data_IF_092013155184
#
_entry.id   IF_092013155184
#
_cell.length_a   1.000
_cell.length_b   1.000
_cell.length_c   1.000
_cell.angle_alpha   90.00
_cell.angle_beta   90.00
_cell.angle_gamma   90.00
#
_symmetry.space_group_name_H-M   'P 1'
#
loop_
_entity.id
_entity.type
_entity.pdbx_description
1 polymer ?
#
# COMPACT_ATOMS: atom_id res chain seq x y z
N UNK A 1 17.21 13.42 12.28
CA UNK A 1 17.10 13.20 10.80
C UNK A 1 15.92 12.29 11.07
N UNK A 2 14.98 13.30 9.51
CA UNK A 2 13.39 12.39 9.43
C UNK A 2 14.10 12.15 8.07
N UNK A 3 13.48 10.85 7.89
CA UNK A 3 12.77 9.78 7.05
C UNK A 3 11.55 9.67 6.47
N UNK A 4 11.58 10.68 5.47
CA UNK A 4 9.66 10.69 4.50
C UNK A 4 10.40 9.29 4.13
N UNK A 5 9.11 8.59 4.26
CA UNK A 5 8.39 7.58 2.82
C UNK A 5 7.36 7.91 2.51
N UNK A 6 7.57 7.91 0.97
CA UNK A 6 6.23 8.45 0.25
C UNK A 6 5.94 7.11 -0.34
N UNK A 7 4.53 6.87 -0.06
CA UNK A 7 3.64 6.13 -0.63
C UNK A 7 2.73 6.28 -1.42
N UNK A 8 2.52 5.08 -2.77
CA UNK A 8 2.30 5.30 -3.54
C UNK A 8 0.56 4.97 -3.58
N UNK A 9 -0.50 5.37 -4.16
CA UNK A 9 -1.52 4.49 -4.83
C UNK A 9 -1.78 3.59 -5.73
N UNK A 10 -1.90 2.59 -5.34
CA UNK A 10 -2.56 1.43 -6.90
C UNK A 10 -3.41 0.64 -6.73
N UNK A 11 -4.28 0.67 -7.67
CA UNK A 11 -5.75 0.36 -7.81
C UNK A 11 -5.20 -1.29 -8.82
N UNK A 12 -5.70 -1.90 -7.98
CA UNK A 12 -5.30 -3.73 -8.19
C UNK A 12 -7.08 -3.78 -7.75
N UNK A 13 -7.65 -5.04 -9.40
CA UNK A 13 -9.55 -5.45 -8.86
C UNK A 13 -9.87 -4.40 -8.14
N UNK A 14 -10.05 -3.26 -8.78
CA UNK A 14 -10.91 -2.16 -8.03
C UNK A 14 -10.96 -1.76 -6.99
N UNK A 15 -9.62 -2.51 -6.09
CA UNK A 15 -8.70 -2.05 -5.06
C UNK A 15 -8.07 -1.22 -4.35
N UNK A 16 -8.44 -0.28 -3.34
CA UNK A 16 -6.67 0.62 -3.71
C UNK A 16 -5.66 0.28 -2.56
N UNK A 17 -4.71 0.17 -2.85
CA UNK A 17 -3.79 -0.31 -1.92
C UNK A 17 -2.61 1.20 -1.91
N UNK A 18 -2.03 0.91 -0.84
CA UNK A 18 -0.50 1.75 -0.70
C UNK A 18 0.54 0.70 -0.57
N UNK A 19 1.61 1.44 -1.57
CA UNK A 19 2.64 0.25 -1.44
C UNK A 19 3.79 1.70 -1.23
N UNK A 20 5.27 1.10 -0.84
CA UNK A 20 6.07 2.27 -0.59
C UNK A 20 7.08 1.80 -1.83
N UNK A 21 7.04 1.24 -3.06
CA UNK A 21 7.53 0.59 -3.93
C UNK A 21 6.71 -0.07 -5.23
N UNK A 22 6.75 0.39 -6.23
CA UNK A 22 5.86 -0.76 -7.24
C UNK A 22 6.63 -1.67 -7.98
N UNK A 23 7.57 -1.82 -7.56
CA UNK A 23 8.40 -2.96 -8.16
C UNK A 23 8.71 -4.08 -7.13
N UNK A 24 8.92 -3.58 -5.81
CA UNK A 24 9.84 -4.11 -4.91
C UNK A 24 9.44 -3.69 -3.40
N UNK A 25 8.42 -2.98 -3.09
CA UNK A 25 7.88 -2.17 -1.89
C UNK A 25 6.93 -3.46 -1.33
N UNK A 26 6.26 -3.36 -0.23
CA UNK A 26 5.40 -3.53 0.66
C UNK A 26 4.30 -2.79 0.40
N UNK A 27 3.56 -3.54 0.57
CA UNK A 27 2.12 -3.31 -0.05
C UNK A 27 0.84 -3.02 1.48
N UNK A 28 0.43 -1.87 1.62
CA UNK A 28 -0.99 -2.09 2.34
C UNK A 28 -1.95 -1.52 2.40
N UNK A 29 -3.14 -2.04 3.17
CA UNK A 29 -3.99 -1.84 2.75
C UNK A 29 -4.64 -0.23 2.92
N UNK A 30 -5.54 0.16 2.33
CA UNK A 30 -6.16 1.45 2.59
C UNK A 30 -7.41 0.94 3.26
N UNK A 31 -7.36 2.07 4.04
CA UNK A 31 -8.45 2.26 5.28
C UNK A 31 -9.08 3.78 5.44
N UNK A 32 -10.02 3.99 5.48
CA UNK A 32 -10.99 4.75 5.64
C UNK A 32 -11.21 5.29 7.35
N UNK A 33 -11.00 6.48 8.05
CA UNK A 33 -11.29 6.97 8.73
C UNK A 33 -12.84 6.98 9.08
N UNK A 34 -13.20 7.39 10.52
CA UNK A 34 -14.50 8.07 10.42
C UNK A 34 -14.87 8.95 9.92
N UNK A 35 -13.82 9.99 9.51
CA UNK A 35 -13.74 11.12 8.64
C UNK A 35 -13.56 10.79 7.35
N UNK A 36 -13.62 10.09 6.85
CA UNK A 36 -13.74 9.56 5.40
C UNK A 36 -12.29 10.14 5.01
N UNK A 37 -11.27 9.90 6.13
CA UNK A 37 -9.45 10.12 5.29
C UNK A 37 -8.98 8.72 5.26
N UNK A 38 -8.20 8.91 4.42
CA UNK A 38 -7.40 7.76 3.46
C UNK A 38 -6.16 7.75 4.85
N UNK A 39 -6.31 6.14 5.68
CA UNK A 39 -5.12 5.91 6.12
C UNK A 39 -4.60 4.13 5.84
N UNK A 40 -3.22 4.81 5.83
CA UNK A 40 -2.49 3.28 5.76
C UNK A 40 -3.04 1.98 6.91
N UNK A 41 -3.66 0.73 6.31
CA UNK A 41 -3.86 0.12 7.04
C UNK A 41 -2.18 -1.19 7.61
N UNK A 42 -2.93 -2.41 7.05
CA UNK A 42 -1.55 -2.90 8.00
C UNK A 42 -0.99 -3.68 6.67
N UNK A 43 -0.22 -4.57 6.98
CA UNK A 43 0.88 -4.96 5.46
C UNK A 43 -0.43 -6.17 5.22
N UNK A 44 0.01 -6.34 4.14
CA UNK A 44 -1.26 -7.34 3.13
C UNK A 44 -0.53 -8.09 2.38
N UNK A 45 1.20 -7.52 1.69
CA UNK A 45 1.25 -8.13 0.86
C UNK A 45 2.68 -7.39 0.64
N UNK A 46 3.57 -7.81 -0.64
CA UNK A 46 4.65 -7.39 -1.24
C UNK A 46 4.54 -7.34 -2.72
N UNK A 47 5.18 -6.45 -3.17
CA UNK A 47 5.31 -6.12 -4.62
C UNK A 47 6.68 -6.79 -4.75
N UNK A 48 6.81 -7.65 -6.27
CA UNK A 48 8.17 -8.90 -6.48
C UNK A 48 7.95 -8.91 -8.07
N UNK A 49 8.80 -7.87 -8.55
CA UNK A 49 9.41 -7.43 -9.69
C UNK A 49 8.17 -6.64 -10.26
N UNK A 50 7.27 -5.78 -9.72
CA UNK A 50 6.08 -5.46 -10.03
C UNK A 50 5.13 -6.29 -10.21
N UNK A 51 4.68 -7.29 -9.88
CA UNK A 51 3.37 -8.16 -9.31
C UNK A 51 3.29 -8.19 -7.69
N UNK A 52 1.95 -7.96 -7.13
CA UNK A 52 1.46 -7.72 -6.11
C UNK A 52 1.78 -9.20 -5.70
N UNK A 53 1.63 -10.42 -4.58
CA UNK A 53 1.86 -11.02 -3.61
C UNK A 53 1.43 -11.02 -2.57
N UNK A 54 0.38 -11.17 -2.48
CA UNK A 54 -0.48 -10.77 -0.67
C UNK A 54 -0.20 -12.17 -0.11
N UNK A 55 0.03 -12.24 1.18
CA UNK A 55 0.72 -12.61 2.32
C UNK A 55 -0.53 -13.75 2.83
N UNK A 56 -1.29 -13.79 2.18
CA UNK A 56 -2.58 -14.55 2.69
C UNK A 56 -2.84 -15.91 1.45
#
# INVERSE_FOLDING_TARGET
>A
EEEEEEVYIVTIKGTNYYTTDRMNGTVYECVKDEDDEDDIGDEIGTFVGGKLKLNK
#
